data_IF_196214015477
#
_entry.id   IF_196214015477
#
_cell.length_a   1.000
_cell.length_b   1.000
_cell.length_c   1.000
_cell.angle_alpha   90.00
_cell.angle_beta   90.00
_cell.angle_gamma   90.00
#
_symmetry.space_group_name_H-M   'P 1'
#
loop_
_entity.id
_entity.type
_entity.pdbx_description
1 polymer ?
#
# COMPACT_ATOMS: atom_id res chain seq x y z
N UNK A 1 -1.76 1.19 -5.74
CA UNK A 1 -1.89 0.57 -6.91
C UNK A 1 -2.00 1.02 -8.50
N UNK A 2 -1.81 1.29 -9.59
CA UNK A 2 -1.56 2.05 -10.57
C UNK A 2 -2.81 0.40 -11.13
N UNK A 3 -3.58 0.93 -11.68
CA UNK A 3 -4.38 0.04 -12.57
C UNK A 3 -4.17 0.79 -14.26
N UNK A 4 -3.88 0.20 -14.67
CA UNK A 4 -3.56 0.06 -16.25
C UNK A 4 -4.52 -0.16 -16.85
N UNK A 5 -5.71 0.77 -17.33
CA UNK A 5 -6.67 0.41 -18.13
C UNK A 5 -6.63 -0.57 -19.60
N UNK A 6 -6.96 -1.53 -19.72
CA UNK A 6 -7.03 -2.10 -21.61
C UNK A 6 -8.07 -1.53 -22.19
N UNK A 7 -7.87 -0.93 -23.42
CA UNK A 7 -8.93 -0.90 -23.89
C UNK A 7 -10.07 -1.13 -24.11
N UNK A 8 -10.19 -2.47 -23.84
CA UNK A 8 -11.16 -4.05 -24.38
C UNK A 8 -11.77 -4.24 -23.34
N UNK A 9 -12.22 -3.90 -21.70
CA UNK A 9 -12.91 -3.54 -21.25
C UNK A 9 -14.13 -3.47 -21.93
N UNK A 10 -15.68 -4.65 -21.26
CA UNK A 10 -16.34 -4.19 -22.12
C UNK A 10 -17.53 -2.83 -21.28
N UNK A 11 -17.42 -1.94 -22.09
CA UNK A 11 -17.43 -0.69 -21.69
C UNK A 11 -19.59 -0.69 -21.81
N UNK A 12 -20.21 -0.71 -20.73
CA UNK A 12 -21.82 -0.68 -20.70
C UNK A 12 -21.73 0.99 -20.19
N UNK A 13 -22.15 1.86 -21.50
CA UNK A 13 -22.23 3.48 -21.51
C UNK A 13 -24.15 3.69 -21.40
N UNK A 14 -24.28 4.01 -20.04
CA UNK A 14 -25.65 4.52 -19.87
C UNK A 14 -25.28 6.23 -20.72
N UNK A 15 -25.99 6.22 -22.13
CA UNK A 15 -25.78 7.41 -22.39
C UNK A 15 -27.27 8.31 -22.01
N UNK A 16 -27.25 9.42 -21.11
CA UNK A 16 -28.14 10.32 -20.75
C UNK A 16 -27.38 11.68 -21.28
N UNK A 17 -27.99 12.59 -21.76
CA UNK A 17 -27.84 14.11 -22.01
C UNK A 17 -26.24 14.68 -21.45
N UNK A 18 -25.20 15.08 -21.93
CA UNK A 18 -24.08 15.75 -21.50
C UNK A 18 -23.07 15.75 -21.19
N UNK A 19 -22.74 14.52 -19.61
CA UNK A 19 -22.18 13.61 -19.40
C UNK A 19 -21.98 12.26 -19.31
N UNK A 20 -21.73 11.47 -20.34
CA UNK A 20 -21.82 9.89 -20.26
C UNK A 20 -21.17 8.93 -18.74
N UNK A 21 -21.42 8.81 -18.09
CA UNK A 21 -21.55 7.63 -16.92
C UNK A 21 -21.08 6.65 -17.47
N UNK A 22 -19.14 6.34 -17.25
CA UNK A 22 -18.59 4.99 -17.84
C UNK A 22 -18.50 4.15 -16.26
N UNK A 23 -19.10 3.02 -16.60
CA UNK A 23 -18.79 1.87 -15.52
C UNK A 23 -18.02 0.98 -16.09
N UNK A 24 -16.95 0.38 -15.26
CA UNK A 24 -16.32 -0.48 -15.84
C UNK A 24 -16.04 -1.60 -14.89
N UNK A 25 -16.21 -2.69 -15.00
CA UNK A 25 -16.24 -4.22 -14.18
C UNK A 25 -14.80 -4.52 -14.01
N UNK A 26 -13.94 -5.29 -13.58
CA UNK A 26 -12.78 -6.28 -13.60
C UNK A 26 -12.65 -7.13 -12.41
N UNK A 27 -12.04 -7.85 -12.50
CA UNK A 27 -11.63 -9.16 -11.92
C UNK A 27 -10.30 -9.44 -11.88
N UNK A 28 -9.67 -9.30 -11.15
CA UNK A 28 -7.78 -9.27 -11.03
C UNK A 28 -7.54 -10.38 -10.33
N UNK A 29 -6.86 -11.11 -10.71
CA UNK A 29 -5.67 -12.23 -10.27
C UNK A 29 -4.46 -11.77 -9.83
N UNK A 30 -3.78 -11.62 -8.58
CA UNK A 30 -2.44 -11.65 -8.69
C UNK A 30 -2.39 -12.51 -8.06
N UNK A 31 -0.57 -12.35 -8.90
CA UNK A 31 0.40 -13.30 -7.96
C UNK A 31 1.76 -12.79 -7.57
N UNK A 32 2.06 -12.74 -6.13
CA UNK A 32 2.88 -12.26 -5.60
C UNK A 32 4.24 -12.95 -5.24
N UNK A 33 4.87 -12.79 -5.42
CA UNK A 33 6.28 -13.15 -5.08
C UNK A 33 7.70 -12.42 -4.74
N UNK A 34 8.03 -12.24 -4.00
CA UNK A 34 8.80 -11.64 -2.56
C UNK A 34 9.91 -12.32 -2.07
N UNK A 35 10.84 -12.10 -2.67
CA UNK A 35 12.63 -11.73 -2.04
C UNK A 35 12.53 -11.23 -1.11
N UNK A 36 12.93 -11.59 0.28
CA UNK A 36 13.68 -11.01 1.52
C UNK A 36 15.04 -11.10 1.54
N UNK A 37 15.84 -10.14 1.50
CA UNK A 37 16.99 -10.43 1.41
C UNK A 37 17.87 -10.98 2.60
N UNK A 38 19.08 -11.64 2.58
CA UNK A 38 19.60 -12.14 4.22
C UNK A 38 19.25 -11.12 4.82
N UNK A 39 20.09 -11.53 6.47
CA UNK A 39 19.66 -10.92 7.55
C UNK A 39 20.73 -9.28 7.88
N UNK A 40 22.22 -10.12 6.69
CA UNK A 40 23.10 -8.65 6.86
C UNK A 40 22.90 -7.58 6.01
N UNK A 41 21.97 -7.75 5.06
CA UNK A 41 21.25 -6.94 4.06
C UNK A 41 20.43 -5.93 4.88
N UNK A 42 19.34 -6.64 5.93
CA UNK A 42 18.36 -6.01 6.39
C UNK A 42 18.58 -5.26 7.90
N UNK A 43 19.63 -5.39 8.82
CA UNK A 43 19.90 -5.56 9.47
C UNK A 43 19.09 -5.75 10.68
N UNK A 44 18.63 -6.67 10.94
CA UNK A 44 17.70 -7.33 11.52
C UNK A 44 17.66 -8.84 11.45
N UNK A 45 17.65 -9.65 12.86
CA UNK A 45 18.05 -10.72 13.23
C UNK A 45 16.46 -11.69 12.76
N UNK A 46 15.99 -11.97 11.91
CA UNK A 46 14.60 -12.51 11.58
C UNK A 46 15.06 -14.03 11.73
N UNK A 47 14.30 -14.43 12.04
CA UNK A 47 14.35 -16.06 12.16
C UNK A 47 15.26 -16.91 11.06
N UNK A 48 15.47 -16.70 10.14
CA UNK A 48 16.34 -16.94 9.17
C UNK A 48 17.30 -16.64 8.55
N UNK A 49 18.84 -16.74 8.80
CA UNK A 49 19.90 -16.95 8.12
C UNK A 49 20.10 -16.68 6.36
N UNK A 50 19.13 -17.54 5.83
CA UNK A 50 19.15 -17.42 4.52
C UNK A 50 18.21 -16.59 3.63
N UNK A 51 17.84 -16.44 2.19
CA UNK A 51 17.42 -15.34 1.59
C UNK A 51 16.00 -16.10 1.75
N UNK A 52 14.96 -15.34 1.81
CA UNK A 52 13.48 -16.17 1.94
C UNK A 52 12.88 -15.60 0.61
N UNK A 53 12.55 -16.89 -0.30
CA UNK A 53 11.42 -16.37 -1.47
C UNK A 53 10.31 -16.79 -0.48
N UNK A 54 9.09 -16.01 -0.39
CA UNK A 54 7.80 -16.01 -0.36
C UNK A 54 7.28 -16.04 -1.57
N UNK A 55 6.30 -17.30 -1.83
CA UNK A 55 5.27 -17.23 -2.89
C UNK A 55 3.74 -16.73 -2.51
N UNK A 56 3.30 -15.88 -2.66
CA UNK A 56 1.82 -15.40 -2.13
C UNK A 56 0.87 -15.95 -2.69
N UNK A 57 -0.05 -16.50 -1.91
CA UNK A 57 -1.16 -17.10 -2.59
C UNK A 57 -1.85 -16.44 -3.58
N UNK A 58 -2.59 -16.52 -4.71
CA UNK A 58 -3.42 -15.77 -5.44
C UNK A 58 -3.87 -14.48 -4.53
N UNK A 59 -3.73 -13.61 -4.82
CA UNK A 59 -5.14 -12.81 -4.42
C UNK A 59 -6.23 -12.30 -5.43
N UNK A 60 -7.61 -12.40 -5.08
CA UNK A 60 -8.58 -12.27 -5.84
C UNK A 60 -9.32 -10.99 -5.50
N UNK A 61 -9.33 -10.05 -6.45
CA UNK A 61 -10.31 -8.56 -6.59
C UNK A 61 -11.53 -8.51 -7.42
N UNK A 62 -12.52 -7.99 -7.24
CA UNK A 62 -13.00 -7.10 -8.34
C UNK A 62 -13.86 -6.03 -7.50
N UNK A 63 -13.40 -5.69 -8.69
CA UNK A 63 -13.54 -4.23 -9.07
C UNK A 63 -15.05 -3.63 -10.01
N UNK A 64 -15.23 -2.50 -9.06
CA UNK A 64 -16.49 -1.64 -9.53
C UNK A 64 -15.84 -0.42 -10.08
N UNK A 65 -15.46 -0.17 -11.12
CA UNK A 65 -14.76 2.02 -11.39
C UNK A 65 -16.07 2.13 -12.06
N UNK A 66 -16.31 3.44 -11.67
CA UNK A 66 -17.39 4.80 -11.85
C UNK A 66 -16.31 5.67 -12.14
N UNK A 67 -16.94 6.63 -13.46
CA UNK A 67 -16.24 7.66 -13.53
C UNK A 67 -17.64 8.71 -14.88
N UNK A 68 -17.08 9.75 -14.29
CA UNK A 68 -18.03 10.40 -14.81
C UNK A 68 -17.36 12.09 -15.43
N UNK A 69 -17.46 12.50 -16.07
CA UNK A 69 -16.57 13.59 -16.75
C UNK A 69 -17.72 14.74 -16.69
N UNK A 70 -17.12 15.59 -16.49
CA UNK A 70 -18.30 17.19 -16.28
C UNK A 70 -17.13 17.82 -17.36
N UNK A 71 -17.60 18.21 -18.48
CA UNK A 71 -16.53 19.09 -19.34
C UNK A 71 -14.82 18.46 -19.01
N UNK A 72 -14.32 19.15 -19.79
CA UNK A 72 -12.49 18.79 -19.68
C UNK A 72 -12.04 19.22 -18.43
N UNK A 73 -12.53 19.95 -17.48
CA UNK A 73 -12.22 20.30 -16.49
C UNK A 73 -12.23 19.09 -14.91
N UNK A 74 -13.10 18.90 -15.29
CA UNK A 74 -13.68 17.67 -13.99
C UNK A 74 -13.94 16.56 -13.83
N UNK A 75 -13.15 15.79 -13.92
CA UNK A 75 -13.92 14.01 -13.57
C UNK A 75 -13.66 13.72 -12.17
N UNK A 76 -15.23 12.46 -11.67
CA UNK A 76 -15.61 12.34 -10.80
C UNK A 76 -15.40 11.02 -10.98
N UNK A 77 -14.65 10.24 -9.71
CA UNK A 77 -14.04 9.07 -10.16
C UNK A 77 -14.85 8.03 -9.02
N UNK A 78 -15.08 6.79 -8.82
CA UNK A 78 -15.57 5.96 -7.59
C UNK A 78 -15.23 4.80 -7.96
N UNK A 79 -14.67 4.13 -7.16
CA UNK A 79 -14.38 3.00 -6.80
C UNK A 79 -15.08 1.69 -5.99
N UNK A 80 -15.75 0.87 -5.82
CA UNK A 80 -16.12 -0.48 -4.78
C UNK A 80 -15.30 -1.59 -5.21
N UNK A 81 -14.41 -2.18 -4.27
CA UNK A 81 -13.69 -3.03 -4.80
C UNK A 81 -14.17 -4.03 -3.30
N UNK A 82 -13.73 -5.72 -3.43
CA UNK A 82 -13.95 -6.28 -2.97
C UNK A 82 -12.67 -7.56 -2.98
N UNK A 83 -11.61 -7.80 -2.20
CA UNK A 83 -10.69 -8.89 -2.13
C UNK A 83 -10.49 -9.74 -1.24
N UNK A 84 -9.75 -11.30 -1.65
CA UNK A 84 -9.61 -12.16 -0.77
C UNK A 84 -8.24 -12.62 -1.20
N UNK A 85 -7.81 -12.51 -0.07
CA UNK A 85 -6.34 -13.46 -0.22
C UNK A 85 -6.15 -14.25 1.00
N UNK A 86 -5.27 -14.74 1.22
CA UNK A 86 -5.07 -15.62 2.03
C UNK A 86 -4.93 -14.97 3.56
N UNK A 87 -4.35 -13.83 3.65
CA UNK A 87 -4.43 -12.52 4.96
C UNK A 87 -5.82 -12.51 5.30
N UNK A 88 -6.74 -12.47 4.44
CA UNK A 88 -8.01 -11.76 5.22
C UNK A 88 -8.93 -11.66 3.97
N UNK A 89 -9.97 -11.26 4.03
CA UNK A 89 -11.26 -10.63 3.45
C UNK A 89 -11.62 -9.04 3.79
N UNK A 90 -11.89 -8.01 2.48
CA UNK A 90 -11.57 -6.61 2.45
C UNK A 90 -12.95 -5.99 1.69
N UNK A 91 -13.33 -5.21 2.10
CA UNK A 91 -14.40 -4.42 1.02
C UNK A 91 -13.70 -2.75 0.87
N UNK A 92 -13.90 -2.38 -0.12
CA UNK A 92 -13.50 -0.88 0.06
C UNK A 92 -14.57 -0.18 -1.13
N UNK A 93 -14.15 1.12 -0.91
CA UNK A 93 -14.87 2.21 -1.55
C UNK A 93 -13.95 3.32 -1.22
N UNK A 94 -14.03 4.02 -2.70
CA UNK A 94 -12.95 5.04 -3.23
C UNK A 94 -14.29 5.58 -3.81
N UNK A 95 -13.85 7.35 -3.18
CA UNK A 95 -14.68 8.59 -4.02
C UNK A 95 -13.24 9.58 -4.41
N UNK A 96 -13.38 10.32 -5.51
CA UNK A 96 -12.24 10.99 -6.10
C UNK A 96 -12.92 11.88 -7.45
N UNK A 97 -12.41 13.34 -6.89
CA UNK A 97 -12.59 14.29 -7.93
C UNK A 97 -11.32 14.70 -8.31
N UNK A 98 -11.29 14.72 -9.96
CA UNK A 98 -9.58 15.03 -10.54
C UNK A 98 -10.06 16.57 -11.42
N UNK A 99 -8.55 17.38 -11.19
CA UNK A 99 -9.64 18.80 -11.84
C UNK A 99 -8.37 19.04 -12.42
N UNK A 100 -8.82 19.42 -14.00
CA UNK A 100 -7.57 19.40 -14.89
C UNK A 100 -6.89 17.93 -15.63
N UNK A 101 -7.27 16.96 -14.64
CA UNK A 101 -6.30 15.83 -15.30
C UNK A 101 -4.96 16.54 -14.58
N UNK A 102 -4.83 17.42 -12.85
CA UNK A 102 -3.60 16.92 -12.49
C UNK A 102 -3.59 17.27 -10.95
N UNK A 103 -5.20 17.81 -10.50
CA UNK A 103 -4.94 17.55 -8.77
C UNK A 103 -6.09 16.38 -8.89
N UNK A 104 -5.96 15.87 -8.00
CA UNK A 104 -6.95 14.66 -7.46
C UNK A 104 -7.29 14.99 -5.68
N UNK A 105 -8.29 14.83 -5.54
CA UNK A 105 -8.90 14.68 -4.40
C UNK A 105 -9.63 13.55 -3.88
N UNK A 106 -9.78 13.14 -2.69
CA UNK A 106 -10.49 12.07 -2.68
C UNK A 106 -10.60 11.81 -1.12
N UNK A 107 -11.70 10.06 -0.94
CA UNK A 107 -11.59 9.92 0.07
C UNK A 107 -12.10 8.11 -0.03
N UNK A 108 -11.25 7.52 0.78
CA UNK A 108 -11.71 5.92 0.94
C UNK A 108 -12.09 5.55 2.35
N UNK A 109 -12.99 4.90 1.98
CA UNK A 109 -13.59 3.64 3.18
C UNK A 109 -13.09 2.35 3.40
N UNK A 110 -12.62 1.37 4.38
CA UNK A 110 -12.58 -0.12 4.18
C UNK A 110 -12.90 -0.48 5.23
N UNK A 111 -13.11 -2.04 4.95
CA UNK A 111 -13.63 -2.67 6.20
C UNK A 111 -12.83 -3.97 5.93
N UNK A 112 -11.88 -4.68 6.88
CA UNK A 112 -11.91 -6.16 6.36
C UNK A 112 -11.53 -6.91 8.09
N UNK A 113 -11.33 -8.49 7.91
CA UNK A 113 -11.06 -9.11 8.87
C UNK A 113 -9.81 -10.35 8.23
N UNK A 114 -9.01 -10.47 9.43
CA UNK A 114 -7.53 -11.23 8.50
C UNK A 114 -8.51 -13.07 9.11
N UNK A 115 -7.78 -13.66 8.43
CA UNK A 115 -7.34 -15.19 8.78
C UNK A 115 -5.96 -15.07 9.49
N UNK A 116 -6.57 -15.36 10.48
CA UNK A 116 -5.45 -15.83 11.19
C UNK A 116 -4.75 -17.42 11.57
N UNK A 117 -3.60 -17.72 11.13
CA UNK A 117 -3.05 -19.03 11.42
C UNK A 117 -2.08 -19.63 12.63
N UNK A 118 -2.66 -19.81 13.54
CA UNK A 118 -1.88 -20.02 14.90
C UNK A 118 -1.00 -19.21 15.27
N UNK A 119 -0.16 -19.17 16.26
CA UNK A 119 0.84 -18.39 17.03
C UNK A 119 1.83 -18.02 15.69
N UNK A 120 2.00 -18.87 14.21
CA UNK A 120 2.98 -18.59 13.88
C UNK A 120 2.64 -17.45 12.09
N UNK A 121 1.55 -16.87 12.22
CA UNK A 121 1.23 -16.13 11.82
C UNK A 121 -0.30 -15.49 11.71
N UNK A 122 0.05 -14.09 12.99
CA UNK A 122 -0.88 -13.46 12.95
C UNK A 122 -1.36 -12.73 11.88
N UNK A 123 -2.13 -12.18 11.68
CA UNK A 123 -2.22 -11.12 10.20
C UNK A 123 -3.14 -9.77 10.77
N UNK A 124 -3.91 -10.18 12.30
CA UNK A 124 -4.62 -9.28 12.33
C UNK A 124 -5.12 -9.58 14.56
N UNK A 125 -4.37 -9.01 15.27
CA UNK A 125 -4.69 -9.01 16.40
C UNK A 125 -3.70 -7.84 17.61
N UNK A 126 -4.19 -8.04 18.81
CA UNK A 126 -3.61 -7.38 19.94
C UNK A 126 -2.48 -7.55 20.47
N UNK A 127 -1.69 -6.50 20.58
CA UNK A 127 -0.36 -6.82 21.05
C UNK A 127 -0.60 -6.90 22.72
N UNK A 128 -0.13 -8.08 23.42
CA UNK A 128 -0.02 -8.23 24.86
C UNK A 128 1.47 -8.09 25.25
N UNK A 129 1.13 -6.86 26.21
CA UNK A 129 2.88 -6.67 26.69
C UNK A 129 3.17 -7.87 27.56
N UNK A 130 2.27 -8.26 28.05
CA UNK A 130 2.63 -9.28 29.47
C UNK A 130 3.88 -10.65 28.62
N UNK A 131 2.72 -11.47 27.66
CA UNK A 131 3.35 -12.14 26.96
C UNK A 131 4.12 -11.98 25.90
N UNK A 132 4.40 -10.85 25.15
CA UNK A 132 5.29 -10.14 24.33
C UNK A 132 5.03 -10.67 23.13
N UNK A 133 3.77 -11.06 23.14
CA UNK A 133 3.17 -11.63 21.73
C UNK A 133 1.94 -11.08 21.34
N UNK A 134 1.69 -11.36 20.13
CA UNK A 134 0.27 -10.61 19.60
C UNK A 134 -1.46 -11.82 20.03
N UNK A 135 -2.43 -11.67 20.89
CA UNK A 135 -3.54 -11.91 20.88
C UNK A 135 -4.48 -12.34 19.56
N UNK A 136 -4.51 -13.56 19.21
CA UNK A 136 -5.15 -14.18 17.92
C UNK A 136 -6.85 -13.69 18.16
N UNK A 137 -7.48 -12.48 17.02
CA UNK A 137 -8.54 -13.14 17.36
C UNK A 137 -9.70 -13.75 16.05
N UNK A 138 -10.61 -14.57 16.26
CA UNK A 138 -11.05 -15.27 15.25
C UNK A 138 -11.87 -14.41 14.20
N UNK A 139 -11.39 -15.14 13.11
CA UNK A 139 -12.21 -14.70 11.42
C UNK A 139 -13.02 -14.36 11.94
N UNK A 140 -14.26 -12.90 11.92
CA UNK A 140 -15.25 -12.29 11.24
C UNK A 140 -15.71 -12.00 12.87
N UNK A 141 -15.17 -12.49 14.40
CA UNK A 141 -15.34 -12.10 15.56
C UNK A 141 -15.21 -10.78 15.43
N UNK A 142 -13.72 -10.23 15.21
CA UNK A 142 -13.45 -8.48 15.05
C UNK A 142 -12.92 -7.98 13.71
N UNK A 143 -13.12 -6.96 13.04
CA UNK A 143 -13.16 -5.85 11.98
C UNK A 143 -11.97 -5.06 12.40
N UNK A 144 -11.53 -4.52 11.10
CA UNK A 144 -10.86 -3.20 10.83
C UNK A 144 -11.35 -2.18 10.48
N UNK A 145 -11.33 -1.08 10.46
CA UNK A 145 -12.12 0.03 9.07
C UNK A 145 -10.97 1.30 9.58
N UNK A 146 -11.02 1.59 8.29
CA UNK A 146 -10.32 2.57 7.91
C UNK A 146 -10.63 3.41 7.36
N UNK A 147 -10.14 4.92 7.10
CA UNK A 147 -10.84 5.98 6.30
C UNK A 147 -9.42 6.64 5.74
N UNK A 148 -9.09 6.83 4.76
CA UNK A 148 -8.58 7.57 4.20
C UNK A 148 -8.87 8.93 3.19
N UNK A 149 -8.23 10.15 3.13
CA UNK A 149 -8.39 11.31 2.88
C UNK A 149 -6.84 11.25 1.77
N UNK A 150 -7.15 11.21 0.71
CA UNK A 150 -6.03 11.46 -0.21
C UNK A 150 -6.25 12.37 -1.28
N UNK A 151 -4.65 13.08 -1.35
CA UNK A 151 -4.34 14.01 -2.86
C UNK A 151 -3.41 13.72 -3.53
N UNK A 152 -3.45 14.01 -4.74
CA UNK A 152 -2.22 13.43 -5.63
C UNK A 152 -2.35 15.15 -6.81
N UNK A 153 -0.75 15.88 -7.07
CA UNK A 153 -0.64 16.75 -7.88
C UNK A 153 0.35 15.75 -9.24
N UNK A 154 -0.44 15.85 -10.36
CA UNK A 154 0.48 14.90 -11.33
C UNK A 154 0.76 15.98 -12.54
N UNK A 155 1.87 16.08 -12.92
CA UNK A 155 2.32 16.85 -13.56
C UNK A 155 3.60 16.56 -14.52
N UNK A 156 2.90 16.28 -15.84
CA UNK A 156 3.67 15.58 -16.77
C UNK A 156 4.42 16.49 -17.80
N UNK A 157 5.90 16.35 -17.19
CA UNK A 157 7.10 17.51 -17.40
C UNK A 157 6.78 17.42 -19.30
N UNK A 158 6.37 16.42 -19.85
CA UNK A 158 6.25 16.79 -21.70
C UNK A 158 5.22 18.21 -21.80
N UNK A 159 4.42 18.70 -20.99
CA UNK A 159 4.14 20.01 -21.26
C UNK A 159 5.14 20.67 -21.51
N UNK A 160 6.29 20.54 -20.55
CA UNK A 160 7.69 21.95 -20.71
C UNK A 160 8.72 21.41 -21.21
N UNK A 161 9.07 20.18 -21.90
CA UNK A 161 10.03 19.86 -22.74
C UNK A 161 9.92 19.57 -23.96
N UNK A 162 10.97 19.72 -25.03
CA UNK A 162 10.69 19.04 -26.45
C UNK A 162 9.90 18.01 -26.77
N UNK A 163 9.14 17.88 -27.56
CA UNK A 163 8.51 16.45 -27.67
C UNK A 163 9.76 15.21 -28.22
N UNK A 164 9.74 14.13 -27.10
CA UNK A 164 10.77 13.11 -27.72
C UNK A 164 9.94 12.11 -27.26
N UNK A 165 10.29 10.57 -27.41
CA UNK A 165 9.99 9.32 -26.77
C UNK A 165 10.79 9.23 -25.02
N UNK A 166 11.67 10.41 -25.14
CA UNK A 166 12.51 10.07 -23.76
C UNK A 166 12.41 11.06 -22.95
N UNK A 167 11.51 11.87 -23.58
CA UNK A 167 10.63 12.98 -22.33
C UNK A 167 9.66 13.12 -22.12
N UNK A 168 9.16 11.63 -21.90
CA UNK A 168 7.36 11.27 -21.56
C UNK A 168 7.87 10.92 -19.65
N UNK A 169 8.04 12.04 -19.23
CA UNK A 169 8.13 12.28 -17.76
C UNK A 169 6.82 12.92 -16.94
N UNK A 170 6.25 12.27 -15.77
CA UNK A 170 5.57 12.69 -15.12
C UNK A 170 6.50 12.68 -13.60
N UNK A 171 6.01 13.95 -12.69
CA UNK A 171 5.62 13.84 -11.33
C UNK A 171 4.61 13.94 -10.97
N UNK A 172 4.42 12.89 -9.61
CA UNK A 172 3.00 12.80 -9.10
C UNK A 172 3.61 13.33 -7.54
N UNK A 173 3.50 13.86 -6.84
CA UNK A 173 2.92 14.36 -5.54
C UNK A 173 1.85 13.45 -5.05
N UNK A 174 2.19 12.99 -3.73
CA UNK A 174 1.14 12.40 -2.73
C UNK A 174 0.52 13.17 -1.35
N UNK A 175 -0.48 12.90 -1.09
CA UNK A 175 -0.40 13.61 0.77
C UNK A 175 -1.93 12.61 0.87
N UNK A 176 -1.30 11.80 2.38
CA UNK A 176 -2.68 10.68 2.46
C UNK A 176 -2.84 11.02 4.59
N UNK A 177 -4.26 11.17 4.64
CA UNK A 177 -4.17 11.04 6.64
C UNK A 177 -5.14 9.79 6.32
N UNK A 178 -4.91 9.04 6.80
CA UNK A 178 -5.89 7.62 7.04
C UNK A 178 -5.83 7.70 9.12
N UNK A 179 -7.19 7.41 8.88
CA UNK A 179 -7.63 6.75 10.29
C UNK A 179 -7.79 5.62 10.52
N UNK A 180 -6.77 4.50 11.12
CA UNK A 180 -7.54 2.64 11.14
C UNK A 180 -8.27 2.75 12.46
N UNK A 181 -8.72 1.95 12.68
CA UNK A 181 -9.08 1.47 13.63
C UNK A 181 -9.78 -0.21 14.10
N UNK A 182 -9.36 -0.85 15.10
CA UNK A 182 -9.64 -2.52 15.40
C UNK A 182 -10.91 -2.48 16.22
N UNK A 183 -11.76 -3.09 16.38
CA UNK A 183 -12.68 -2.97 17.04
C UNK A 183 -11.93 -4.09 18.25
N UNK A 184 -11.28 -4.92 18.20
CA UNK A 184 -10.43 -5.96 19.18
C UNK A 184 -9.75 -5.31 20.03
N UNK A 185 -9.28 -3.93 19.77
CA UNK A 185 -8.41 -3.42 20.67
C UNK A 185 -8.98 -1.70 21.22
N UNK A 186 -8.76 -1.77 22.30
CA UNK A 186 -8.99 -0.95 23.26
C UNK A 186 -8.00 0.58 23.13
N UNK A 187 -8.46 1.47 23.84
CA UNK A 187 -7.60 2.75 23.37
C UNK A 187 -6.31 2.52 23.62
N UNK A 188 -5.30 3.05 22.61
CA UNK A 188 -4.05 3.12 23.17
C UNK A 188 -3.21 1.84 22.85
N UNK A 189 -4.17 0.62 22.95
CA UNK A 189 -3.68 -0.53 22.37
C UNK A 189 -2.91 -0.60 21.22
N UNK A 190 -1.97 -1.39 20.89
CA UNK A 190 -0.99 -1.64 19.65
C UNK A 190 -2.12 -2.58 19.39
N UNK A 191 -2.37 -2.64 18.16
CA UNK A 191 -2.90 -3.74 17.40
C UNK A 191 -2.04 -4.45 15.81
N UNK A 192 -2.47 -5.53 15.42
CA UNK A 192 -1.14 -5.35 13.97
C UNK A 192 -2.75 -5.79 12.73
N UNK A 193 -1.84 -5.03 11.84
CA UNK A 193 -3.03 -4.93 10.37
C UNK A 193 -1.69 -5.69 9.35
N UNK A 194 -1.94 -6.56 8.74
CA UNK A 194 -0.84 -7.35 7.97
C UNK A 194 0.28 -7.35 8.83
N UNK A 195 2.00 -6.91 8.35
CA UNK A 195 2.83 -6.62 9.06
C UNK A 195 3.40 -5.22 9.24
N UNK A 196 1.98 -4.97 9.37
CA UNK A 196 2.53 -3.46 10.27
C UNK A 196 1.82 -3.48 12.00
N UNK A 197 2.80 -2.78 12.87
CA UNK A 197 2.22 -2.37 14.22
C UNK A 197 1.43 -0.81 13.92
N UNK A 198 0.21 -1.03 14.05
CA UNK A 198 -0.61 0.53 14.54
C UNK A 198 -1.53 0.40 15.79
N UNK A 199 -2.45 1.46 16.04
CA UNK A 199 -2.81 1.98 16.78
C UNK A 199 -4.18 2.44 16.58
N UNK A 200 -5.40 2.53 17.41
CA UNK A 200 -6.61 3.19 16.89
C UNK A 200 -6.13 4.75 16.82
N UNK A 201 -5.77 5.14 15.81
CA UNK A 201 -5.71 6.56 15.43
C UNK A 201 -5.21 7.16 14.08
N UNK A 202 -4.41 8.39 13.92
CA UNK A 202 -4.61 8.49 12.52
C UNK A 202 -3.01 8.61 12.52
N UNK A 203 -2.84 8.20 10.80
CA UNK A 203 -1.31 7.95 10.40
C UNK A 203 -1.43 9.06 9.29
N UNK A 204 -0.21 10.24 8.90
CA UNK A 204 -0.09 10.59 7.86
C UNK A 204 1.03 10.05 6.82
N UNK A 205 0.81 10.20 5.33
CA UNK A 205 1.84 9.15 4.47
C UNK A 205 2.12 11.09 3.60
N UNK A 206 2.97 11.42 3.47
CA UNK A 206 3.30 12.07 2.16
C UNK A 206 4.67 11.24 0.70
N UNK A 207 4.24 11.36 -0.11
CA UNK A 207 5.11 10.81 -1.43
C UNK A 207 5.31 11.74 -2.28
N UNK A 208 6.40 11.60 -3.23
CA UNK A 208 6.72 11.54 -4.46
C UNK A 208 6.93 10.53 -5.29
N UNK A 209 6.54 10.48 -6.99
CA UNK A 209 7.00 9.77 -7.89
C UNK A 209 7.36 10.42 -9.38
N UNK A 210 8.43 9.74 -9.51
CA UNK A 210 8.55 9.97 -10.56
C UNK A 210 8.49 9.02 -11.74
N UNK A 211 7.76 9.13 -12.87
CA UNK A 211 7.62 8.57 -13.55
C UNK A 211 7.92 8.48 -14.92
N UNK A 212 8.96 7.25 -15.38
CA UNK A 212 9.24 7.66 -16.81
C UNK A 212 8.78 6.59 -17.72
N UNK A 213 8.24 6.89 -18.92
CA UNK A 213 7.56 6.42 -20.09
C UNK A 213 8.44 6.03 -20.86
N UNK A 214 8.78 4.67 -20.73
CA UNK A 214 9.91 4.22 -21.96
C UNK A 214 9.46 3.43 -22.99
N UNK A 215 10.62 3.88 -23.85
CA UNK A 215 10.35 3.44 -25.79
C UNK A 215 10.06 1.93 -25.84
N UNK A 216 10.52 1.17 -24.73
CA UNK A 216 10.57 -0.15 -25.05
C UNK A 216 9.38 -0.97 -24.65
N UNK A 217 8.99 -1.61 -25.55
CA UNK A 217 7.53 -2.50 -25.64
C UNK A 217 7.43 -3.37 -24.48
N UNK A 218 8.44 -4.11 -24.04
CA UNK A 218 8.54 -4.98 -23.05
C UNK A 218 8.64 -4.31 -21.53
N UNK A 219 9.52 -3.29 -21.68
CA UNK A 219 9.45 -2.16 -20.29
C UNK A 219 9.11 -0.68 -20.16
N UNK A 220 7.49 -0.95 -20.84
CA UNK A 220 7.01 0.38 -21.36
C UNK A 220 7.05 1.65 -20.21
N UNK A 221 7.73 1.21 -18.63
CA UNK A 221 7.78 2.45 -17.41
C UNK A 221 8.57 2.01 -16.41
N UNK A 222 9.40 2.94 -16.20
CA UNK A 222 10.35 2.69 -14.83
C UNK A 222 9.67 4.00 -14.02
N UNK A 223 9.66 3.78 -12.53
CA UNK A 223 9.20 4.55 -11.80
C UNK A 223 10.65 4.52 -10.63
N UNK A 224 10.56 5.72 -9.35
CA UNK A 224 10.76 5.90 -8.46
C UNK A 224 10.20 6.72 -7.61
N UNK A 225 9.54 5.92 -6.82
CA UNK A 225 8.85 6.35 -5.28
C UNK A 225 9.68 6.72 -4.28
N UNK A 226 9.25 8.25 -3.32
CA UNK A 226 9.58 8.24 -2.29
C UNK A 226 8.67 8.79 -1.11
N UNK A 227 8.47 7.99 -0.05
CA UNK A 227 7.26 7.90 0.94
C UNK A 227 7.98 8.32 2.02
N UNK A 228 7.09 9.29 2.46
CA UNK A 228 7.13 9.46 4.31
C UNK A 228 5.91 9.25 4.88
N UNK A 229 5.92 8.33 5.94
CA UNK A 229 5.05 7.63 6.93
C UNK A 229 5.47 7.83 8.40
N UNK A 230 4.38 8.38 9.44
CA UNK A 230 4.36 7.77 10.29
C UNK A 230 3.01 8.16 11.53
N UNK A 231 2.94 7.90 12.71
CA UNK A 231 1.81 8.41 13.19
C UNK A 231 1.40 10.07 13.77
N UNK A 232 0.39 10.14 13.84
CA UNK A 232 0.22 11.61 13.96
C UNK A 232 0.51 12.10 15.24
N UNK A 233 -0.28 11.68 15.70
CA UNK A 233 -0.14 11.39 17.35
C UNK A 233 0.66 10.60 17.77
N UNK A 234 1.79 11.12 19.36
CA UNK A 234 2.39 9.83 19.97
C UNK A 234 1.50 9.63 20.85
N UNK A 235 0.65 10.00 21.71
CA UNK A 235 -0.45 10.15 22.43
C UNK A 235 -1.37 8.68 22.06
N UNK A 236 -1.40 8.45 20.93
CA UNK A 236 -2.38 7.51 20.82
C UNK A 236 -1.66 5.77 20.97
N UNK A 237 -0.67 6.29 21.40
CA UNK A 237 -0.01 5.05 21.90
C UNK A 237 0.14 5.29 23.30
N UNK A 238 0.18 4.05 24.35
CA UNK A 238 0.36 3.80 25.77
C UNK A 238 1.85 4.12 26.17
N UNK A 239 2.00 4.45 27.09
CA UNK A 239 3.33 4.92 27.50
C UNK A 239 4.02 3.78 28.05
N UNK A 240 3.95 2.55 27.73
CA UNK A 240 4.79 1.30 27.73
C UNK A 240 5.41 1.27 26.51
N UNK A 241 5.36 2.18 25.16
CA UNK A 241 5.78 2.40 23.64
C UNK A 241 6.91 3.59 23.63
N UNK A 242 7.08 4.17 24.85
CA UNK A 242 7.40 5.33 24.73
C UNK A 242 9.10 5.14 24.26
N UNK A 243 9.86 4.39 24.51
CA UNK A 243 10.96 4.00 24.20
C UNK A 243 11.10 3.40 22.30
N UNK A 244 9.80 2.82 22.34
CA UNK A 244 9.75 2.79 20.91
C UNK A 244 9.93 3.90 19.50
N UNK A 245 9.25 5.19 20.41
CA UNK A 245 9.56 6.22 19.80
C UNK A 245 8.26 6.15 18.43
N UNK A 246 7.19 5.78 19.19
CA UNK A 246 5.86 6.30 17.66
C UNK A 246 5.90 7.06 17.05
N UNK A 247 6.37 8.04 17.26
CA UNK A 247 6.62 9.43 16.46
C UNK A 247 7.57 9.24 15.27
N UNK A 248 8.43 8.19 15.16
CA UNK A 248 9.67 7.90 14.52
C UNK A 248 8.88 7.83 13.13
N UNK A 249 9.34 9.01 12.22
CA UNK A 249 9.62 9.04 10.56
C UNK A 249 9.91 7.98 10.02
N UNK A 250 9.28 6.77 9.50
CA UNK A 250 9.73 5.91 8.14
C UNK A 250 9.38 6.70 6.59
N UNK A 251 10.58 6.02 6.10
CA UNK A 251 11.16 6.70 4.79
C UNK A 251 11.40 5.49 3.95
N UNK A 252 10.65 5.14 2.72
CA UNK A 252 10.70 4.69 1.91
C UNK A 252 11.12 5.05 0.20
N UNK A 253 11.90 4.22 -0.33
CA UNK A 253 12.27 4.51 -1.25
C UNK A 253 12.01 3.25 -1.76
N UNK A 254 11.04 3.35 -2.98
CA UNK A 254 10.85 2.31 -4.23
C UNK A 254 11.31 2.04 -5.17
N UNK A 255 12.41 1.70 -6.21
CA UNK A 255 12.81 1.33 -7.79
C UNK A 255 11.70 0.37 -7.94
N UNK A 256 10.76 1.12 -9.15
CA UNK A 256 10.27 0.11 -9.71
C UNK A 256 10.02 -0.03 -11.21
N UNK A 257 9.68 -1.08 -12.18
CA UNK A 257 10.04 -1.09 -13.24
C UNK A 257 8.84 -1.83 -13.66
N UNK A 258 7.45 -1.57 -14.84
CA UNK A 258 6.45 -2.13 -15.53
C UNK A 258 6.89 -3.45 -16.38
N UNK A 259 6.71 -4.45 -16.59
CA UNK A 259 7.14 -5.79 -17.50
C UNK A 259 6.03 -6.34 -17.99
N UNK A 260 5.96 -6.49 -19.34
CA UNK A 260 5.08 -6.91 -20.37
C UNK A 260 5.06 -7.93 -20.68
N UNK A 261 4.82 -9.13 -20.16
CA UNK A 261 5.33 -10.71 -19.90
C UNK A 261 4.42 -11.09 -21.21
N UNK A 262 3.08 -10.78 -21.46
CA UNK A 262 2.24 -11.19 -22.46
C UNK A 262 1.42 -10.59 -22.71
N UNK A 263 0.29 -10.60 -23.91
CA UNK A 263 -0.61 -9.39 -23.73
C UNK A 263 -1.44 -9.86 -22.80
N UNK A 264 -1.80 -10.87 -22.07
CA UNK A 264 -2.72 -10.53 -20.86
C UNK A 264 -1.99 -10.35 -19.64
N UNK A 265 -0.74 -10.98 -19.44
CA UNK A 265 -0.19 -10.71 -18.43
C UNK A 265 1.20 -9.67 -18.32
N UNK A 266 0.22 -8.49 -16.85
CA UNK A 266 1.55 -7.72 -16.74
C UNK A 266 2.59 -7.97 -15.45
N UNK A 267 3.66 -7.28 -15.47
CA UNK A 267 4.59 -7.99 -14.10
C UNK A 267 4.78 -6.61 -13.72
N UNK A 268 5.24 -6.24 -12.22
CA UNK A 268 5.91 -4.89 -11.69
C UNK A 268 6.91 -5.65 -10.47
N UNK A 269 8.21 -5.41 -11.45
CA UNK A 269 9.40 -5.41 -10.17
C UNK A 269 9.36 -4.41 -9.80
N UNK A 270 9.84 -4.50 -8.26
CA UNK A 270 9.93 -3.43 -7.52
C UNK A 270 11.05 -3.88 -5.90
N UNK A 271 11.85 -3.12 -5.44
CA UNK A 271 12.47 -3.09 -4.65
C UNK A 271 12.43 -1.83 -3.33
N UNK A 272 12.46 -2.12 -2.25
CA UNK A 272 11.74 -1.59 -1.00
C UNK A 272 13.08 -1.14 -0.06
N UNK A 273 13.82 -0.46 0.04
CA UNK A 273 14.84 0.29 0.81
C UNK A 273 14.01 1.49 2.03
N UNK A 274 14.16 0.96 3.08
CA UNK A 274 13.27 1.67 4.13
C UNK A 274 14.37 2.47 4.83
N UNK A 275 14.37 3.77 5.42
CA UNK A 275 14.61 4.19 6.92
C UNK A 275 13.55 3.61 7.94
N UNK A 276 14.18 2.85 8.83
CA UNK A 276 13.64 2.01 10.05
C UNK A 276 14.03 2.77 11.18
N UNK A 277 13.32 2.01 12.49
CA UNK A 277 14.24 2.56 13.89
C UNK A 277 15.30 1.36 13.97
N UNK A 278 16.23 2.02 14.57
CA UNK A 278 17.68 1.07 14.87
C UNK A 278 17.10 1.10 16.91
N UNK A 279 17.31 -0.18 16.84
CA UNK A 279 17.02 -0.76 18.12
C UNK A 279 18.65 -1.07 19.13
N UNK A 280 18.13 -0.64 20.50
CA UNK A 280 19.44 -0.95 21.54
C UNK A 280 20.01 -2.22 21.29
N UNK A 281 18.99 -3.58 21.27
CA UNK A 281 19.51 -5.02 21.20
C UNK A 281 18.93 -5.80 20.01
N UNK A 282 20.02 -5.67 19.08
CA UNK A 282 19.42 -6.30 17.56
C UNK A 282 19.23 -7.57 17.68
N UNK A 283 18.98 -8.63 18.52
CA UNK A 283 18.64 -9.74 19.26
C UNK A 283 17.52 -9.80 19.33
N UNK A 284 16.23 -9.36 18.82
CA UNK A 284 14.92 -9.48 19.15
C UNK A 284 14.22 -10.55 18.30
N UNK A 285 13.14 -11.50 18.36
CA UNK A 285 11.78 -11.87 17.74
C UNK A 285 11.31 -10.71 17.46
N UNK A 286 10.56 -10.19 16.16
CA UNK A 286 9.68 -9.22 15.57
C UNK A 286 8.46 -8.68 16.96
N UNK A 287 8.01 -9.62 17.51
CA UNK A 287 7.49 -9.18 18.52
C UNK A 287 7.30 -8.51 19.66
N UNK A 288 9.06 -8.68 19.83
CA UNK A 288 9.29 -7.80 21.03
C UNK A 288 9.57 -6.62 20.45
N UNK A 289 10.24 -5.98 19.29
CA UNK A 289 9.99 -4.86 18.97
C UNK A 289 9.65 -3.63 19.65
N UNK A 290 8.06 -3.83 19.66
CA UNK A 290 7.37 -2.65 20.67
C UNK A 290 7.88 -2.36 21.98
N UNK A 291 8.44 -3.13 22.31
CA UNK A 291 8.98 -3.23 23.67
C UNK A 291 10.38 -2.51 24.05
N UNK A 292 11.08 -2.38 22.48
CA UNK A 292 12.48 -2.29 22.78
C UNK A 292 12.77 -1.05 22.14
N UNK A 293 14.19 -0.11 23.40
CA UNK A 293 14.64 1.10 23.34
C UNK A 293 15.09 1.75 21.95
N UNK A 294 14.48 2.10 20.87
CA UNK A 294 14.92 3.03 19.92
C UNK A 294 16.04 3.76 20.09
N UNK A 295 17.58 3.51 19.37
CA UNK A 295 18.72 4.37 19.65
C UNK A 295 19.97 5.03 18.69
N UNK A 296 18.74 5.04 17.54
CA UNK A 296 18.81 5.70 16.19
C UNK A 296 17.65 5.30 14.92
N UNK A 297 18.25 5.66 13.83
CA UNK A 297 17.94 4.85 12.51
C UNK A 297 18.53 4.10 11.52
N UNK A 298 18.04 3.29 10.74
CA UNK A 298 19.08 2.53 9.78
C UNK A 298 18.40 2.54 8.47
N UNK A 299 19.21 2.62 7.51
CA UNK A 299 18.97 1.79 6.08
C UNK A 299 18.87 0.21 5.81
N UNK A 300 18.11 0.10 5.37
CA UNK A 300 17.72 -1.29 4.82
C UNK A 300 17.06 -2.05 3.59
N UNK A 301 17.16 -2.80 2.92
CA UNK A 301 16.41 -3.87 2.47
C UNK A 301 15.54 -4.29 2.41
N UNK A 302 14.21 -3.52 2.20
CA UNK A 302 13.48 -4.74 2.99
C UNK A 302 12.70 -5.85 2.09
N UNK A 303 12.47 -5.40 0.79
CA UNK A 303 12.25 -6.74 0.18
C UNK A 303 12.23 -6.22 -1.22
N UNK A 304 12.50 -7.52 -2.43
CA UNK A 304 12.22 -7.27 -3.64
C UNK A 304 11.27 -8.10 -4.22
N UNK A 305 10.23 -7.34 -4.73
CA UNK A 305 9.01 -7.92 -4.97
C UNK A 305 8.57 -7.91 -6.94
N UNK A 306 7.75 -9.11 -7.06
CA UNK A 306 7.59 -9.69 -8.67
C UNK A 306 5.98 -9.48 -8.45
N UNK A 307 5.03 -8.68 -8.51
CA UNK A 307 3.83 -9.02 -9.43
C UNK A 307 3.49 -9.09 -10.39
N UNK A 308 2.85 -10.13 -10.90
CA UNK A 308 2.11 -10.90 -11.69
C UNK A 308 0.84 -10.22 -11.96
N UNK A 309 0.17 -9.62 -12.71
CA UNK A 309 -1.09 -9.77 -12.77
C UNK A 309 -2.13 -9.72 -14.01
N UNK A 310 -3.02 -10.16 -14.06
CA UNK A 310 -3.90 -10.84 -15.28
C UNK A 310 -5.42 -10.17 -15.04
N UNK A 311 -5.81 -9.49 -16.17
CA UNK A 311 -6.89 -8.82 -16.08
C UNK A 311 -8.24 -9.80 -16.80
N UNK A 312 -9.54 -10.28 -16.47
CA UNK A 312 -10.17 -10.75 -17.44
C UNK A 312 -11.38 -9.93 -17.55
#
# INVERSE_FOLDING_TARGET
MLSFADENAKQDSVVNDGASLKINRESILSLVSIFLPHNSLRNSETLHDWPFFAFDVPAYAYHVNLQKDYGKLLTFKGLAAGDVNFAGIGLKFDASIELIHLLELGAEANVGTALNYGETATFMGVYDTEKRNYRQDAMFTEYAYGMRYHSALTIPLLAFLPKSNWTKIILKGTAELTYSTYTGADDKEVWKAGNENTVNGFKYKYGGTLIYMLPFERVPMAMLAVNASGFKHEYDFDKVYKDYNPGFVTVNVAPMASIKVTQKWNGMLMASVSRTRKFENRRYPTTEELLQKQVGSEWDLRSIMFIMSRKF
#
